data_IF_512581220357
#
_entry.id   IF_512581220357
#
_cell.length_a   1.000
_cell.length_b   1.000
_cell.length_c   1.000
_cell.angle_alpha   90.00
_cell.angle_beta   90.00
_cell.angle_gamma   90.00
#
_symmetry.space_group_name_H-M   'P 1'
#
loop_
_entity.id
_entity.type
_entity.pdbx_description
1 polymer ?
#
# COMPACT_ATOMS: atom_id res chain seq x y z
N UNK A 1 24.08 3.00 -55.92
CA UNK A 1 23.50 3.41 -54.77
C UNK A 1 22.43 2.59 -54.72
N UNK A 2 22.58 1.43 -53.42
CA UNK A 2 21.98 0.66 -52.82
C UNK A 2 20.56 1.28 -52.04
N UNK A 3 19.45 1.14 -52.21
CA UNK A 3 18.56 1.08 -51.45
C UNK A 3 18.49 0.41 -49.97
N UNK A 4 18.71 1.11 -49.30
CA UNK A 4 18.59 0.21 -47.63
C UNK A 4 17.12 0.28 -47.31
N UNK A 5 16.73 -0.96 -47.50
CA UNK A 5 15.42 -0.61 -47.09
C UNK A 5 15.20 -0.86 -45.86
N UNK A 6 14.25 -0.03 -45.00
CA UNK A 6 13.98 -0.38 -43.29
C UNK A 6 13.52 -1.42 -42.71
N UNK A 7 13.86 -2.11 -41.81
CA UNK A 7 13.94 -3.14 -41.29
C UNK A 7 12.30 -3.31 -41.21
N UNK A 8 11.45 -4.13 -41.68
CA UNK A 8 10.26 -4.19 -40.97
C UNK A 8 10.51 -4.27 -39.74
N UNK A 9 9.50 -3.81 -39.21
CA UNK A 9 8.74 -3.70 -37.75
C UNK A 9 8.46 -5.22 -37.68
N UNK A 10 9.36 -6.06 -36.75
CA UNK A 10 8.67 -7.49 -36.44
C UNK A 10 7.61 -7.40 -35.85
N UNK A 11 6.81 -8.08 -36.20
CA UNK A 11 5.04 -7.94 -36.05
C UNK A 11 4.91 -7.46 -34.91
N UNK A 12 4.16 -5.92 -35.29
CA UNK A 12 3.36 -5.45 -34.35
C UNK A 12 2.27 -6.17 -33.86
N UNK A 13 2.08 -6.94 -32.52
CA UNK A 13 1.34 -7.48 -32.23
C UNK A 13 0.50 -6.99 -32.38
N UNK A 14 -1.01 -6.92 -32.98
CA UNK A 14 -2.40 -6.86 -33.14
C UNK A 14 -3.50 -7.60 -32.26
N UNK A 15 -3.14 -6.73 -30.84
CA UNK A 15 -4.21 -7.37 -29.55
C UNK A 15 -5.47 -6.21 -30.24
N UNK A 16 -6.41 -7.28 -30.50
CA UNK A 16 -8.20 -7.17 -30.58
C UNK A 16 -8.88 -6.71 -29.73
N UNK A 17 -8.33 -6.80 -28.74
CA UNK A 17 -9.19 -6.52 -27.52
C UNK A 17 -8.18 -5.78 -26.63
N UNK A 18 -8.97 -4.26 -25.92
CA UNK A 18 -8.77 -3.20 -25.37
C UNK A 18 -8.14 -3.90 -23.88
N UNK A 19 -6.74 -3.35 -23.46
CA UNK A 19 -6.33 -3.48 -21.86
C UNK A 19 -7.20 -3.08 -20.97
N UNK A 20 -8.10 -2.66 -20.99
CA UNK A 20 -8.99 -2.16 -19.81
C UNK A 20 -10.49 -2.51 -20.58
N UNK A 21 -11.40 -4.02 -19.88
CA UNK A 21 -12.35 -4.12 -20.36
C UNK A 21 -13.17 -3.94 -18.61
N UNK A 22 -14.08 -2.79 -18.71
CA UNK A 22 -14.98 -2.72 -17.87
C UNK A 22 -16.17 -3.13 -17.75
N UNK A 23 -16.50 -4.40 -17.69
CA UNK A 23 -18.43 -4.45 -17.99
C UNK A 23 -18.99 -4.54 -17.00
N UNK A 24 -18.52 -3.89 -15.73
CA UNK A 24 -18.94 -3.60 -14.56
C UNK A 24 -19.08 -2.27 -14.11
N UNK A 25 -18.52 -1.47 -15.33
CA UNK A 25 -18.97 0.31 -14.85
C UNK A 25 -18.29 0.90 -13.95
N UNK A 26 -17.59 0.26 -13.41
CA UNK A 26 -16.85 0.61 -12.09
C UNK A 26 -15.83 2.13 -12.38
N UNK A 27 -15.26 1.99 -13.51
CA UNK A 27 -14.23 3.26 -14.16
C UNK A 27 -15.90 4.15 -14.46
N UNK A 28 -14.92 5.86 -14.05
CA UNK A 28 -16.03 6.36 -15.50
C UNK A 28 -15.00 7.01 -16.55
N UNK A 29 -15.78 7.47 -17.98
CA UNK A 29 -14.82 7.41 -19.34
C UNK A 29 -13.65 8.52 -18.88
N UNK A 30 -13.29 9.13 -18.37
CA UNK A 30 -11.91 9.34 -17.61
C UNK A 30 -10.87 8.74 -16.88
N UNK A 31 -11.32 8.28 -16.02
CA UNK A 31 -10.37 7.21 -15.71
C UNK A 31 -10.05 6.24 -16.29
N UNK A 32 -11.31 5.40 -16.99
CA UNK A 32 -11.03 4.38 -18.38
C UNK A 32 -10.10 4.63 -19.19
N UNK A 33 -10.34 5.80 -19.62
CA UNK A 33 -9.09 6.43 -20.48
C UNK A 33 -7.81 6.83 -20.41
N UNK A 34 -7.65 7.35 -19.13
CA UNK A 34 -6.32 7.21 -18.34
C UNK A 34 -5.63 5.64 -17.92
N UNK A 35 -6.46 5.18 -17.21
CA UNK A 35 -5.62 3.47 -17.03
C UNK A 35 -5.20 2.84 -18.87
N UNK A 36 -6.10 3.29 -19.51
CA UNK A 36 -5.97 2.29 -21.12
C UNK A 36 -4.36 2.88 -21.13
N UNK A 37 -4.60 4.15 -20.81
CA UNK A 37 -3.11 4.95 -21.57
C UNK A 37 -2.08 4.29 -20.83
N UNK A 38 -2.20 3.90 -19.61
CA UNK A 38 -1.12 3.93 -18.76
C UNK A 38 -0.70 2.43 -18.97
N UNK A 39 -1.71 1.37 -19.19
CA UNK A 39 -1.50 0.03 -19.25
C UNK A 39 -0.91 -0.56 -20.52
N UNK A 40 -1.32 0.73 -21.90
CA UNK A 40 -0.66 0.35 -23.14
C UNK A 40 0.97 1.10 -23.03
N UNK A 41 0.99 1.92 -22.03
CA UNK A 41 2.69 2.52 -22.50
C UNK A 41 3.50 1.24 -21.53
N UNK A 42 2.77 0.64 -20.45
CA UNK A 42 3.62 -0.68 -19.90
C UNK A 42 3.65 -1.43 -20.68
N UNK A 43 2.64 -2.22 -21.11
CA UNK A 43 2.44 -3.18 -22.27
C UNK A 43 3.69 -3.25 -22.97
N UNK A 44 3.83 -2.01 -23.75
CA UNK A 44 4.71 -1.65 -24.89
C UNK A 44 6.53 -1.70 -24.34
N UNK A 45 6.00 -1.10 -23.49
CA UNK A 45 7.57 -0.49 -22.78
C UNK A 45 8.35 -2.37 -22.39
N UNK A 46 7.21 -3.01 -21.66
CA UNK A 46 7.67 -4.16 -21.23
C UNK A 46 7.43 -5.01 -21.88
N UNK A 47 6.69 -4.95 -23.21
CA UNK A 47 6.46 -6.24 -24.11
C UNK A 47 5.67 -7.73 -23.02
N UNK A 48 4.70 -7.12 -22.27
CA UNK A 48 4.01 -7.92 -21.81
C UNK A 48 2.65 -7.50 -21.57
N UNK A 49 1.58 -8.40 -21.99
CA UNK A 49 0.21 -7.10 -21.50
C UNK A 49 -0.32 -7.63 -20.58
N UNK A 50 -0.62 -5.95 -19.48
CA UNK A 50 -0.63 -5.51 -18.47
C UNK A 50 -2.46 -5.60 -18.67
N UNK A 51 -3.72 -6.67 -18.05
CA UNK A 51 -4.94 -6.25 -18.29
C UNK A 51 -5.75 -6.07 -17.11
N UNK A 52 -6.97 -5.84 -17.25
CA UNK A 52 -7.49 -5.54 -16.30
C UNK A 52 -9.15 -5.46 -16.83
N UNK A 53 -10.23 -6.63 -16.16
CA UNK A 53 -11.52 -6.85 -16.28
C UNK A 53 -12.24 -6.82 -15.31
N UNK A 54 -13.13 -6.11 -15.70
CA UNK A 54 -14.32 -5.77 -14.50
C UNK A 54 -15.84 -6.57 -15.31
N UNK A 55 -16.49 -7.13 -14.14
CA UNK A 55 -17.45 -8.07 -14.53
C UNK A 55 -18.84 -8.27 -13.25
N UNK A 56 -19.80 -7.69 -13.81
CA UNK A 56 -20.82 -7.99 -12.82
C UNK A 56 -20.79 -9.26 -12.34
N UNK A 57 -20.42 -10.66 -12.77
CA UNK A 57 -21.31 -11.78 -12.76
C UNK A 57 -19.99 -12.91 -13.46
N UNK A 58 -19.82 -13.98 -12.48
CA UNK A 58 -18.68 -14.94 -13.11
C UNK A 58 -19.38 -16.50 -14.40
N UNK A 59 -21.14 -16.17 -14.52
CA UNK A 59 -21.64 -17.09 -14.85
C UNK A 59 -21.63 -18.40 -14.67
N UNK A 60 -21.26 -18.71 -13.19
CA UNK A 60 -20.90 -20.12 -12.86
C UNK A 60 -19.71 -20.43 -12.95
N UNK A 61 -18.68 -19.94 -13.38
CA UNK A 61 -17.53 -20.46 -13.38
C UNK A 61 -17.01 -20.08 -11.83
N UNK A 62 -15.78 -20.49 -11.60
CA UNK A 62 -14.80 -19.61 -10.99
C UNK A 62 -14.19 -18.62 -11.44
N UNK A 63 -13.45 -17.49 -10.54
CA UNK A 63 -12.95 -16.52 -11.25
C UNK A 63 -11.21 -16.67 -11.75
N UNK A 64 -11.00 -18.19 -11.52
CA UNK A 64 -9.79 -18.41 -12.40
C UNK A 64 -10.13 -18.92 -13.19
N UNK A 65 -11.22 -19.63 -13.45
CA UNK A 65 -11.65 -20.52 -15.35
C UNK A 65 -12.24 -19.56 -15.89
N UNK A 66 -12.80 -18.20 -15.20
CA UNK A 66 -13.34 -17.00 -16.31
C UNK A 66 -12.29 -15.84 -16.69
N UNK A 67 -11.42 -15.52 -15.55
CA UNK A 67 -9.96 -14.86 -16.29
C UNK A 67 -8.82 -15.86 -16.99
N UNK A 68 -8.93 -16.64 -16.94
CA UNK A 68 -7.84 -17.80 -17.94
C UNK A 68 -8.52 -17.77 -19.44
N UNK A 69 -10.32 -18.11 -19.68
CA UNK A 69 -11.02 -18.04 -20.71
C UNK A 69 -10.93 -16.65 -21.06
N UNK A 70 -11.21 -15.94 -20.40
CA UNK A 70 -10.98 -14.67 -21.49
C UNK A 70 -9.64 -13.93 -21.70
N UNK A 71 -8.93 -14.78 -20.75
CA UNK A 71 -7.27 -14.11 -21.53
C UNK A 71 -7.18 -14.78 -22.98
N UNK A 72 -7.68 -16.32 -23.02
CA UNK A 72 -7.83 -17.40 -24.35
C UNK A 72 -8.37 -16.49 -25.44
N UNK A 73 -9.53 -16.26 -25.35
CA UNK A 73 -10.37 -16.20 -26.16
C UNK A 73 -10.50 -14.44 -26.70
N UNK A 74 -10.06 -13.68 -25.75
CA UNK A 74 -9.94 -12.04 -26.54
C UNK A 74 -8.56 -12.31 -27.22
N UNK A 75 -7.74 -13.14 -27.01
CA UNK A 75 -6.42 -13.27 -27.65
C UNK A 75 -5.24 -11.96 -27.23
N UNK A 76 -5.54 -12.05 -25.83
CA UNK A 76 -4.56 -11.27 -24.93
C UNK A 76 -3.05 -12.03 -25.03
N UNK A 77 -2.31 -11.14 -24.52
CA UNK A 77 -0.56 -11.83 -24.16
C UNK A 77 0.37 -10.82 -25.45
N UNK A 78 1.46 -10.57 -24.97
CA UNK A 78 2.34 -9.33 -26.01
C UNK A 78 3.51 -11.08 -26.68
N UNK A 79 3.40 -10.77 -28.04
CA UNK A 79 3.86 -11.25 -28.90
C UNK A 79 3.73 -13.28 -28.93
N UNK A 80 4.62 -13.92 -29.53
CA UNK A 80 4.57 -15.55 -29.77
C UNK A 80 4.03 -16.40 -28.65
N UNK A 81 4.65 -15.93 -27.74
CA UNK A 81 4.65 -16.25 -25.83
C UNK A 81 3.27 -16.07 -25.55
N UNK A 82 3.02 -14.98 -25.48
CA UNK A 82 1.47 -14.44 -25.57
C UNK A 82 1.72 -13.99 -24.24
N UNK A 83 3.27 -13.70 -23.55
CA UNK A 83 3.51 -12.93 -22.53
C UNK A 83 2.01 -12.11 -21.63
N UNK A 84 1.66 -11.74 -20.85
CA UNK A 84 1.37 -11.27 -19.99
C UNK A 84 0.83 -11.70 -18.59
N UNK A 85 -0.68 -10.40 -17.93
CA UNK A 85 -0.98 -10.84 -16.75
C UNK A 85 -2.30 -10.04 -16.63
N UNK A 86 -3.27 -10.57 -16.21
CA UNK A 86 -4.53 -10.18 -16.43
C UNK A 86 -5.08 -9.73 -14.95
N UNK A 87 -5.65 -9.05 -14.36
CA UNK A 87 -6.37 -8.96 -13.31
C UNK A 87 -8.22 -8.73 -13.60
N UNK A 88 -8.68 -10.43 -13.36
CA UNK A 88 -9.75 -9.83 -13.14
C UNK A 88 -11.01 -9.59 -11.49
N UNK A 89 -11.94 -8.34 -11.89
CA UNK A 89 -12.49 -8.40 -10.54
C UNK A 89 -14.27 -8.51 -11.17
N UNK A 90 -14.94 -9.59 -9.91
CA UNK A 90 -16.06 -9.81 -10.34
C UNK A 90 -17.23 -9.30 -9.20
N UNK A 91 -18.25 -8.31 -9.40
CA UNK A 91 -18.81 -7.40 -8.53
C UNK A 91 -20.07 -8.41 -7.82
N UNK A 92 -20.75 -9.63 -8.46
CA UNK A 92 -21.22 -9.97 -7.86
C UNK A 92 -21.04 -10.95 -6.98
N UNK A 93 -20.06 -11.97 -7.35
CA UNK A 93 -19.43 -12.87 -6.24
C UNK A 93 -18.62 -12.20 -5.62
N UNK A 94 -17.87 -11.13 -5.72
CA UNK A 94 -17.10 -10.31 -4.55
C UNK A 94 -15.55 -10.92 -4.80
N UNK A 95 -15.42 -11.58 -5.78
CA UNK A 95 -14.22 -12.30 -6.13
C UNK A 95 -13.39 -11.63 -6.96
N UNK A 96 -11.90 -11.45 -6.98
CA UNK A 96 -10.89 -11.64 -8.45
C UNK A 96 -9.72 -12.79 -8.50
N UNK A 97 -9.08 -12.23 -9.51
CA UNK A 97 -8.37 -13.58 -9.63
C UNK A 97 -7.25 -12.83 -10.61
N UNK A 98 -6.16 -13.52 -10.95
CA UNK A 98 -4.55 -12.92 -11.22
C UNK A 98 -4.66 -13.88 -12.61
N UNK A 99 -4.47 -14.27 -13.81
CA UNK A 99 -4.21 -14.91 -14.46
C UNK A 99 -2.79 -14.25 -14.72
N UNK A 100 -2.01 -15.06 -15.33
CA UNK A 100 -0.49 -14.90 -15.94
C UNK A 100 -0.62 -16.07 -17.08
N UNK A 101 0.46 -15.37 -18.03
CA UNK A 101 1.15 -16.48 -19.02
C UNK A 101 2.36 -16.11 -19.85
N UNK A 102 3.16 -16.81 -20.86
CA UNK A 102 3.88 -16.62 -21.33
C UNK A 102 5.26 -16.12 -19.91
N UNK A 103 5.76 -15.16 -20.38
CA UNK A 103 6.94 -14.41 -19.34
C UNK A 103 5.75 -14.39 -17.87
N UNK A 104 5.13 -13.25 -18.07
CA UNK A 104 4.34 -13.53 -16.66
C UNK A 104 4.51 -14.28 -15.63
N UNK A 105 4.16 -15.56 -16.13
CA UNK A 105 4.46 -17.06 -15.18
C UNK A 105 5.60 -16.57 -14.69
N UNK A 106 7.01 -15.96 -14.94
CA UNK A 106 7.97 -15.97 -14.51
C UNK A 106 8.04 -15.18 -13.76
N UNK A 107 7.44 -14.05 -14.34
CA UNK A 107 8.03 -12.38 -12.91
C UNK A 107 7.29 -12.54 -12.38
N UNK A 108 5.86 -12.97 -12.24
CA UNK A 108 4.78 -12.56 -11.03
C UNK A 108 4.90 -14.18 -10.54
N UNK A 109 5.81 -14.25 -9.51
CA UNK A 109 5.67 -15.80 -8.52
C UNK A 109 4.37 -15.36 -7.74
N UNK A 110 4.27 -16.34 -7.08
CA UNK A 110 3.17 -16.71 -6.00
C UNK A 110 3.40 -15.69 -5.02
N UNK A 111 4.17 -15.86 -4.43
CA UNK A 111 4.68 -14.14 -3.28
C UNK A 111 4.43 -12.83 -4.32
N UNK A 112 5.33 -12.75 -5.03
CA UNK A 112 4.85 -11.22 -6.06
C UNK A 112 3.44 -11.32 -6.28
N UNK A 113 2.32 -12.01 -6.58
CA UNK A 113 1.29 -11.81 -6.87
C UNK A 113 0.51 -12.03 -5.61
N UNK A 114 0.58 -12.42 -4.56
CA UNK A 114 0.48 -12.34 -3.27
C UNK A 114 0.51 -10.73 -2.66
N UNK A 115 1.87 -10.40 -2.88
CA UNK A 115 2.21 -9.00 -2.54
C UNK A 115 1.37 -8.32 -3.31
N UNK A 116 0.88 -8.31 -4.47
CA UNK A 116 0.32 -7.29 -5.64
C UNK A 116 -0.75 -7.28 -4.89
N UNK A 117 -1.75 -8.03 -4.81
CA UNK A 117 -3.26 -8.17 -3.98
C UNK A 117 -3.27 -7.45 -2.71
N UNK A 118 -1.77 -7.86 -2.22
CA UNK A 118 -2.11 -7.23 -0.44
C UNK A 118 -2.32 -5.35 -0.60
N UNK A 119 -1.51 -4.89 -1.93
CA UNK A 119 -1.82 -3.83 -2.26
C UNK A 119 -2.56 -3.08 -2.91
N UNK A 120 -3.40 -3.82 -3.76
CA UNK A 120 -4.45 -3.04 -4.44
C UNK A 120 -6.29 -3.34 -3.46
N UNK A 121 -6.32 -4.47 -3.08
CA UNK A 121 -7.19 -5.44 -3.00
C UNK A 121 -8.14 -4.57 -1.66
N UNK A 122 -7.24 -3.56 -0.91
CA UNK A 122 -7.65 -2.55 0.26
C UNK A 122 -9.00 -1.45 -0.25
N UNK A 123 -8.11 -0.97 -1.90
CA UNK A 123 -8.94 0.22 -2.54
C UNK A 123 -9.97 -0.12 -3.37
N UNK A 124 -10.13 -1.68 -3.82
CA UNK A 124 -11.20 -2.64 -3.84
C UNK A 124 -12.05 -2.55 -2.88
N UNK A 125 -12.07 -3.13 -1.52
CA UNK A 125 -12.44 -3.00 -0.55
C UNK A 125 -13.58 -1.61 -0.28
N UNK A 126 -12.86 -0.69 -0.38
CA UNK A 126 -13.01 0.59 -0.21
C UNK A 126 -13.92 1.33 -1.13
N UNK A 127 -13.76 0.73 -2.51
CA UNK A 127 -14.25 1.16 -3.69
C UNK A 127 -13.79 2.52 -4.45
N UNK A 128 -12.34 2.43 -3.70
CA UNK A 128 -11.68 3.46 -5.19
C UNK A 128 -10.87 2.61 -5.87
N UNK A 129 -11.88 1.96 -6.58
CA UNK A 129 -11.16 1.31 -8.41
C UNK A 129 -10.35 2.03 -9.16
N UNK A 130 -10.16 3.56 -9.51
CA UNK A 130 -9.32 3.89 -9.89
C UNK A 130 -8.12 3.82 -9.38
N UNK A 131 -7.88 3.86 -8.08
CA UNK A 131 -6.50 3.75 -7.59
C UNK A 131 -6.15 2.43 -7.25
N UNK A 132 -7.04 1.33 -6.97
CA UNK A 132 -6.68 0.24 -6.93
C UNK A 132 -6.24 -0.37 -8.32
N UNK A 133 -6.92 -0.13 -9.31
CA UNK A 133 -6.51 -0.50 -10.91
C UNK A 133 -4.83 0.44 -11.43
N UNK A 134 -4.44 0.86 -10.81
CA UNK A 134 -3.79 2.27 -11.07
C UNK A 134 -2.67 1.60 -9.91
N UNK A 135 -3.00 1.52 -9.03
CA UNK A 135 -1.70 0.51 -8.52
C UNK A 135 -1.17 -0.56 -8.57
N UNK A 136 -2.48 -1.66 -9.26
CA UNK A 136 -2.12 -3.13 -9.41
C UNK A 136 -1.20 -1.91 -10.93
N UNK A 137 -1.27 -1.86 -11.90
CA UNK A 137 -0.72 -1.31 -13.14
C UNK A 137 0.60 -1.10 -12.67
N UNK A 138 0.73 -0.21 -11.71
CA UNK A 138 2.05 0.33 -11.33
C UNK A 138 3.21 -0.49 -10.64
N UNK A 139 2.37 -1.67 -9.67
CA UNK A 139 3.12 -2.83 -9.32
C UNK A 139 3.64 -4.04 -10.03
N UNK A 140 2.82 -4.27 -11.31
CA UNK A 140 3.29 -4.83 -12.29
C UNK A 140 4.19 -4.04 -13.24
N UNK A 141 4.24 -3.50 -13.87
CA UNK A 141 5.76 -2.99 -14.39
C UNK A 141 6.59 -2.90 -13.65
N UNK A 142 6.62 -2.37 -12.16
CA UNK A 142 7.93 -2.40 -11.02
C UNK A 142 8.06 -4.04 -11.12
N UNK A 143 7.47 -4.95 -11.47
CA UNK A 143 7.55 -6.65 -11.10
C UNK A 143 7.89 -6.88 -12.45
N UNK A 144 7.57 -6.57 -13.34
CA UNK A 144 8.31 -7.12 -14.92
C UNK A 144 9.66 -5.93 -15.23
N UNK A 145 9.96 -5.17 -14.87
CA UNK A 145 10.82 -3.78 -14.61
C UNK A 145 11.83 -5.20 -13.82
N UNK A 146 12.06 -5.53 -12.88
CA UNK A 146 12.78 -6.40 -11.76
C UNK A 146 13.13 -7.73 -12.56
N UNK A 147 12.33 -8.71 -13.05
CA UNK A 147 12.55 -10.00 -13.57
C UNK A 147 13.30 -9.99 -14.54
N UNK A 148 13.36 -8.53 -15.75
CA UNK A 148 14.08 -8.03 -17.25
C UNK A 148 15.78 -8.06 -16.57
N UNK A 149 15.73 -7.40 -15.39
CA UNK A 149 17.32 -6.38 -15.14
C UNK A 149 17.90 -7.83 -14.27
N UNK A 150 17.14 -7.94 -12.58
CA UNK A 150 17.47 -9.03 -12.14
C UNK A 150 16.87 -10.59 -11.87
N UNK A 151 16.68 -11.25 -10.77
CA UNK A 151 15.72 -11.98 -10.75
C UNK A 151 14.80 -11.75 -9.92
N UNK A 152 13.33 -12.21 -10.39
CA UNK A 152 12.18 -12.07 -9.81
C UNK A 152 11.90 -11.81 -8.50
N UNK A 153 10.57 -10.75 -8.09
CA UNK A 153 10.55 -10.55 -6.83
C UNK A 153 10.06 -11.97 -6.40
N UNK A 154 10.60 -12.95 -4.69
CA UNK A 154 10.04 -13.55 -4.23
C UNK A 154 10.23 -13.44 -2.93
N UNK A 155 9.68 -14.37 -2.05
CA UNK A 155 9.58 -14.52 -1.22
C UNK A 155 10.89 -13.69 -0.13
N UNK A 156 12.41 -13.80 -0.58
CA UNK A 156 13.36 -13.38 -0.12
C UNK A 156 13.71 -11.98 -0.63
N UNK A 157 13.34 -11.05 -1.62
CA UNK A 157 13.31 -10.24 -1.84
C UNK A 157 12.56 -9.16 -2.67
N UNK A 158 11.21 -9.40 -1.26
CA UNK A 158 10.35 -8.62 -2.04
C UNK A 158 10.35 -6.61 -1.56
N UNK A 159 9.84 -6.27 -2.49
CA UNK A 159 9.89 -4.61 -1.95
C UNK A 159 9.68 -4.35 -0.93
N UNK A 160 10.17 -3.67 0.05
CA UNK A 160 10.13 -2.97 1.10
C UNK A 160 8.76 -1.91 1.22
N UNK A 161 7.84 -2.38 1.90
CA UNK A 161 6.60 -1.59 2.06
C UNK A 161 7.28 -0.28 2.60
N UNK A 162 6.66 1.22 1.89
CA UNK A 162 7.25 2.06 3.01
C UNK A 162 6.08 2.07 3.49
N UNK A 163 6.47 2.25 5.02
CA UNK A 163 5.65 2.99 6.18
C UNK A 163 5.36 4.34 6.00
N UNK A 164 4.06 4.47 5.22
CA UNK A 164 3.43 5.96 5.62
C UNK A 164 4.23 7.05 6.68
N UNK A 165 4.83 7.68 6.45
CA UNK A 165 5.53 9.09 7.28
C UNK A 165 4.81 9.73 8.46
N UNK A 166 3.23 9.20 8.82
CA UNK A 166 2.42 10.21 9.66
C UNK A 166 2.48 8.47 10.75
N UNK A 167 2.09 7.30 10.13
CA UNK A 167 2.80 6.39 11.50
C UNK A 167 3.67 6.42 12.18
N UNK A 168 4.92 7.03 12.29
CA UNK A 168 6.50 7.45 12.61
C UNK A 168 5.61 9.09 13.73
N UNK A 169 4.81 9.66 12.98
CA UNK A 169 4.40 10.92 14.15
C UNK A 169 3.44 10.63 14.38
N UNK A 170 2.62 9.60 14.57
CA UNK A 170 1.78 8.67 15.03
C UNK A 170 2.00 7.80 16.52
N UNK A 171 3.01 7.20 16.05
CA UNK A 171 3.80 6.36 17.58
C UNK A 171 4.87 7.77 18.42
N UNK A 172 5.16 8.46 17.97
CA UNK A 172 5.32 9.45 18.58
C UNK A 172 4.70 10.63 19.88
N UNK A 173 2.91 10.44 19.22
CA UNK A 173 2.43 11.36 19.70
C UNK A 173 1.68 10.48 20.85
N UNK A 174 1.25 8.67 20.78
CA UNK A 174 1.10 7.96 21.44
C UNK A 174 1.96 7.74 22.53
N UNK A 175 3.31 7.58 21.93
CA UNK A 175 4.26 7.49 23.38
C UNK A 175 4.18 8.76 24.39
N UNK A 176 4.25 10.14 23.89
CA UNK A 176 4.46 11.60 24.60
C UNK A 176 3.09 11.29 25.41
N UNK A 177 1.62 10.99 24.82
CA UNK A 177 0.94 10.87 25.74
C UNK A 177 1.01 10.10 26.73
N UNK A 178 1.69 8.55 26.62
CA UNK A 178 1.81 7.80 27.80
C UNK A 178 2.80 8.14 28.89
N UNK A 179 4.00 8.87 28.32
CA UNK A 179 4.77 9.86 29.32
C UNK A 179 4.11 10.75 30.28
N UNK A 180 3.30 11.56 29.07
CA UNK A 180 2.80 12.53 30.43
C UNK A 180 1.77 12.23 31.20
N UNK A 181 1.03 10.81 31.34
CA UNK A 181 0.83 10.12 32.38
C UNK A 181 1.04 9.75 33.32
N UNK A 182 2.24 9.22 32.71
CA UNK A 182 3.23 8.71 33.81
C UNK A 182 4.02 9.04 34.95
N UNK A 183 4.38 10.57 33.97
CA UNK A 183 4.98 11.52 35.01
C UNK A 183 3.96 12.34 35.59
N UNK A 184 2.75 12.73 35.08
CA UNK A 184 1.63 13.09 36.24
C UNK A 184 1.41 11.95 37.10
N UNK A 185 1.21 10.79 37.20
CA UNK A 185 0.72 9.96 38.24
C UNK A 185 2.07 9.96 38.83
N UNK A 186 3.41 9.94 38.72
CA UNK A 186 4.46 10.05 39.39
C UNK A 186 4.79 11.51 40.50
N UNK A 187 3.95 12.85 39.62
CA UNK A 187 3.96 13.75 40.51
C UNK A 187 3.15 14.29 40.99
N UNK A 188 2.08 13.28 41.46
CA UNK A 188 0.98 13.19 42.08
C UNK A 188 1.04 12.25 43.29
N UNK A 189 2.37 11.26 43.35
CA UNK A 189 2.72 10.53 44.24
C UNK A 189 3.42 11.79 44.96
N UNK A 190 4.42 12.35 44.49
CA UNK A 190 4.89 13.52 45.37
C UNK A 190 4.43 15.03 46.04
N UNK A 191 3.24 14.85 45.57
CA UNK A 191 2.53 15.88 46.25
C UNK A 191 1.78 15.15 47.67
N UNK A 192 2.15 14.17 48.27
CA UNK A 192 1.99 14.23 49.64
C UNK A 192 2.59 14.44 50.87
N UNK A 193 3.81 15.27 50.32
CA UNK A 193 4.46 15.90 51.50
C UNK A 193 3.99 17.54 51.44
N UNK A 194 3.15 17.65 52.20
CA UNK A 194 2.65 19.23 52.94
C UNK A 194 3.88 20.09 53.37
N UNK A 195 4.13 20.95 52.42
CA UNK A 195 5.13 22.12 53.43
C UNK A 195 3.98 22.40 54.69
N UNK A 196 4.83 22.39 55.71
CA UNK A 196 4.66 22.95 57.06
C UNK A 196 5.15 24.70 56.48
N UNK A 197 4.35 25.50 57.08
CA UNK A 197 4.86 26.98 56.39
C UNK A 197 5.49 27.75 57.76
N UNK A 198 5.06 27.14 59.08
CA UNK A 198 5.27 27.58 60.27
C UNK A 198 6.25 26.95 61.04
N UNK A 199 7.01 27.54 61.66
CA UNK A 199 8.12 27.02 62.99
C UNK A 199 7.38 26.48 64.06
N UNK A 200 5.92 26.61 64.42
CA UNK A 200 5.08 26.53 65.36
C UNK A 200 4.38 24.82 65.50
N UNK A 201 4.50 24.66 63.92
CA UNK A 201 4.05 23.46 63.92
C UNK A 201 5.31 22.09 64.34
N UNK A 202 6.77 22.57 64.84
CA UNK A 202 7.70 21.75 64.98
C UNK A 202 7.72 21.39 66.85
N UNK A 203 7.38 22.70 67.36
CA UNK A 203 7.41 23.25 69.10
C UNK A 203 6.34 21.90 69.70
N UNK A 204 6.90 20.83 71.04
CA UNK A 204 6.09 20.60 70.83
C UNK A 204 5.73 21.62 72.52
N UNK A 205 4.55 21.69 72.81
CA UNK A 205 3.80 22.08 73.70
C UNK A 205 4.43 22.10 74.95
N UNK A 206 4.77 23.49 75.30
CA UNK A 206 5.83 23.49 76.95
C UNK A 206 6.65 23.17 77.04
N UNK A 207 7.91 23.21 75.65
CA UNK A 207 9.18 22.35 75.20
C UNK A 207 9.73 23.88 76.06
N UNK A 208 9.53 25.11 75.19
CA UNK A 208 10.31 26.00 75.16
C UNK A 208 9.37 27.46 75.86
N UNK A 209 10.32 27.72 77.00
CA UNK A 209 10.61 28.86 78.24
C UNK A 209 11.40 29.81 77.57
N UNK A 210 11.11 31.50 77.20
CA UNK A 210 12.16 32.69 77.27
C UNK A 210 12.39 32.66 78.64
N UNK A 211 13.06 32.77 79.12
CA UNK A 211 13.87 33.22 80.62
C UNK A 211 14.31 35.00 80.49
N UNK A 212 14.69 35.15 79.07
CA UNK A 212 15.03 36.50 79.05
C UNK A 212 14.83 36.71 77.26
N UNK A 213 13.87 37.91 77.26
CA UNK A 213 13.83 38.79 76.41
C UNK A 213 14.18 40.34 76.25
N UNK A 214 15.36 40.28 75.16
CA UNK A 214 15.43 41.25 74.82
C UNK A 214 15.98 42.06 73.23
N UNK A 215 15.18 42.92 73.36
CA UNK A 215 15.10 43.78 72.14
C UNK A 215 16.35 44.75 71.93
N UNK A 216 17.28 44.61 70.74
CA UNK A 216 18.28 45.05 70.20
C UNK A 216 18.29 45.17 69.07
N UNK A 217 17.99 46.68 69.13
CA UNK A 217 17.99 47.24 67.99
C UNK A 217 19.89 47.25 67.25
N UNK A 218 19.99 46.86 65.83
CA UNK A 218 21.01 46.80 65.46
C UNK A 218 21.03 48.10 64.21
N UNK A 219 21.74 49.45 64.33
CA UNK A 219 21.52 49.96 63.63
C UNK A 219 22.61 49.56 62.35
#
# INVERSE_FOLDING_TARGET
MSAVLPASAEGAYLREAPLVADHADLLDDDEESKLTELLEEISERQRCDVVVVTTDTLEGKSAMEYADDYYDYNGYGYGEDRDGILLLVSMEDRDYWISTCGFGITAFTDAGIEYISDEFVPYLSDGDYETAFIEYASLCDKFLTQAYEEEPYDVGNMPRRSMPIFWIFGSFVVGFIIALIMASAKKSALKTVRRKPEARDYEVPGSFSLSLQKDRLVN
#
